data_IF_282311144144
#
_entry.id   IF_282311144144
#
_cell.length_a   1.000
_cell.length_b   1.000
_cell.length_c   1.000
_cell.angle_alpha   90.00
_cell.angle_beta   90.00
_cell.angle_gamma   90.00
#
_symmetry.space_group_name_H-M   'P 1'
#
loop_
_entity.id
_entity.type
_entity.pdbx_description
1 polymer ?
#
# COMPACT_ATOMS: atom_id res chain seq x y z
N UNK A 1 16.98 -17.06 -7.11
CA UNK A 1 16.85 -15.48 -6.60
C UNK A 1 16.27 -15.67 -5.32
N UNK A 2 16.43 -14.97 -4.10
CA UNK A 2 15.58 -14.93 -2.88
C UNK A 2 14.55 -13.91 -3.31
N UNK A 3 13.29 -14.01 -3.54
CA UNK A 3 11.87 -13.10 -3.89
C UNK A 3 11.39 -13.04 -2.37
N UNK A 4 10.98 -11.96 -2.67
CA UNK A 4 10.59 -11.16 -1.56
C UNK A 4 8.81 -10.49 -2.12
N UNK A 5 8.08 -9.98 -1.17
CA UNK A 5 7.12 -9.56 -1.12
C UNK A 5 7.35 -7.81 -0.20
N UNK A 6 6.47 -6.95 -0.87
CA UNK A 6 7.18 -5.72 -0.67
C UNK A 6 6.18 -4.81 -0.01
N UNK A 7 5.49 -4.57 1.34
CA UNK A 7 4.27 -4.02 1.29
C UNK A 7 4.54 -3.03 2.17
N UNK A 8 4.07 -1.79 1.32
CA UNK A 8 3.91 -0.57 1.95
C UNK A 8 2.74 -0.47 3.00
N UNK A 9 3.15 0.40 4.10
CA UNK A 9 2.06 0.82 5.24
C UNK A 9 1.94 -0.70 5.99
N UNK A 10 2.62 -1.69 6.32
CA UNK A 10 2.73 -2.89 6.32
C UNK A 10 2.25 -2.85 8.42
N UNK A 11 2.79 -1.52 8.76
CA UNK A 11 2.45 -1.84 10.82
C UNK A 11 0.52 -1.61 10.88
N UNK A 12 -0.26 -1.68 10.23
CA UNK A 12 -1.78 -2.06 10.80
C UNK A 12 -2.41 -1.95 9.60
N UNK A 13 -3.65 -2.28 10.42
CA UNK A 13 -4.87 -2.41 9.38
C UNK A 13 -4.63 -3.48 7.85
N UNK A 14 -5.39 -3.36 6.78
CA UNK A 14 -4.71 -4.26 5.69
C UNK A 14 -3.60 -4.77 5.55
N UNK A 15 -2.47 -3.71 5.50
CA UNK A 15 -1.24 -4.11 5.01
C UNK A 15 -0.58 -4.65 6.24
N UNK A 16 -1.15 -4.79 7.38
CA UNK A 16 -0.54 -5.88 8.59
C UNK A 16 -1.04 -7.61 8.42
N UNK A 17 -2.09 -7.74 7.84
CA UNK A 17 -3.32 -8.62 7.38
C UNK A 17 -2.46 -9.51 6.13
N UNK A 18 -2.29 -8.12 4.89
CA UNK A 18 -1.33 -8.63 3.91
C UNK A 18 0.09 -9.46 4.33
N UNK A 19 0.66 -8.93 4.85
CA UNK A 19 1.95 -9.03 5.66
C UNK A 19 1.88 -10.63 6.28
N UNK A 20 1.34 -10.79 7.09
CA UNK A 20 1.02 -12.04 7.95
C UNK A 20 0.21 -13.28 6.70
N UNK A 21 -0.32 -12.41 5.74
CA UNK A 21 -0.92 -13.61 5.02
C UNK A 21 0.08 -14.28 4.32
N UNK A 22 1.45 -13.17 3.29
CA UNK A 22 1.84 -13.49 2.42
C UNK A 22 3.07 -14.56 3.24
N UNK A 23 3.22 -14.07 4.52
CA UNK A 23 3.98 -15.08 5.77
C UNK A 23 3.75 -16.28 5.96
N UNK A 24 2.68 -16.20 6.06
CA UNK A 24 1.70 -17.67 6.09
C UNK A 24 2.34 -18.74 5.02
N UNK A 25 2.56 -17.84 4.08
CA UNK A 25 2.14 -18.79 2.66
C UNK A 25 4.03 -19.19 2.49
N UNK A 26 5.06 -18.60 3.23
CA UNK A 26 6.29 -18.91 3.08
C UNK A 26 7.20 -18.14 2.24
N UNK A 27 6.68 -16.74 2.03
CA UNK A 27 7.18 -15.47 1.29
C UNK A 27 8.13 -14.72 1.99
N UNK A 28 9.51 -14.61 1.80
CA UNK A 28 10.34 -13.47 2.45
C UNK A 28 9.09 -12.13 2.36
N UNK A 29 9.95 -11.22 3.13
CA UNK A 29 8.96 -9.89 3.64
C UNK A 29 9.94 -8.60 3.29
N UNK A 30 10.01 -7.19 2.44
CA UNK A 30 10.31 -6.54 3.01
C UNK A 30 9.06 -5.55 3.52
N UNK A 31 9.09 -5.04 4.84
CA UNK A 31 7.92 -3.85 5.35
C UNK A 31 8.67 -2.75 5.51
N UNK A 32 7.82 -1.38 4.60
CA UNK A 32 8.04 -0.45 5.17
C UNK A 32 6.65 0.34 5.83
N UNK A 33 7.20 1.38 7.03
CA UNK A 33 6.25 2.33 7.18
C UNK A 33 6.79 3.16 8.42
N UNK A 34 6.36 4.29 8.87
CA UNK A 34 7.11 5.06 9.61
C UNK A 34 7.70 4.89 11.02
N UNK A 35 6.70 4.53 11.52
CA UNK A 35 7.33 3.41 12.88
C UNK A 35 8.52 2.74 13.07
N UNK A 36 9.75 3.06 13.30
CA UNK A 36 10.73 1.89 13.13
C UNK A 36 10.71 0.98 14.29
N UNK A 37 10.06 1.14 15.45
CA UNK A 37 9.79 0.08 16.20
C UNK A 37 8.98 -0.66 15.66
N UNK A 38 7.54 -0.25 15.73
CA UNK A 38 6.09 -1.28 15.36
C UNK A 38 6.99 -1.92 13.68
N UNK A 39 7.77 -1.96 13.65
CA UNK A 39 8.02 -2.39 12.45
C UNK A 39 9.19 -3.63 12.72
N UNK A 40 9.99 -3.24 13.51
CA UNK A 40 11.03 -4.11 13.85
C UNK A 40 10.32 -5.08 14.94
N UNK A 41 9.40 -4.89 15.92
CA UNK A 41 8.73 -5.90 16.51
C UNK A 41 7.63 -7.06 15.39
N UNK A 42 6.61 -6.12 14.26
CA UNK A 42 6.44 -7.09 13.47
C UNK A 42 7.23 -7.99 12.61
N UNK A 43 8.39 -7.30 12.88
CA UNK A 43 9.68 -8.43 12.09
C UNK A 43 9.96 -9.45 12.80
N UNK A 44 10.13 -9.08 13.98
CA UNK A 44 10.43 -10.41 14.75
C UNK A 44 9.40 -11.43 14.78
N UNK A 45 8.05 -11.04 15.08
CA UNK A 45 6.64 -11.73 15.41
C UNK A 45 6.53 -12.33 14.06
N UNK A 46 6.98 -12.16 12.60
CA UNK A 46 7.07 -12.96 11.33
C UNK A 46 7.76 -13.89 11.18
N UNK A 47 8.96 -13.00 11.39
CA UNK A 47 10.12 -14.69 11.53
C UNK A 47 10.21 -15.43 12.17
N UNK A 48 9.44 -15.39 13.82
CA UNK A 48 9.60 -16.27 14.93
C UNK A 48 8.75 -17.37 13.90
N UNK A 49 6.96 -16.53 14.11
CA UNK A 49 6.19 -17.70 13.65
C UNK A 49 6.10 -18.26 12.51
N UNK A 50 6.32 -17.91 11.52
CA UNK A 50 6.40 -18.31 10.37
C UNK A 50 7.79 -18.88 9.39
N UNK A 51 8.73 -18.60 9.76
CA UNK A 51 10.25 -19.14 9.46
C UNK A 51 10.63 -18.33 8.30
N UNK A 52 10.12 -17.25 8.08
CA UNK A 52 10.27 -16.69 7.13
C UNK A 52 11.02 -15.78 6.93
N UNK A 53 12.25 -15.06 6.16
CA UNK A 53 12.88 -14.23 6.33
C UNK A 53 12.28 -12.79 6.23
N UNK A 54 12.40 -11.74 6.81
CA UNK A 54 11.54 -10.34 6.87
C UNK A 54 12.88 -9.67 7.06
N UNK A 55 12.60 -8.30 6.28
CA UNK A 55 13.43 -7.24 6.51
C UNK A 55 12.47 -5.92 6.93
N UNK A 56 12.89 -4.89 7.44
CA UNK A 56 12.17 -3.22 7.51
C UNK A 56 13.04 -2.89 7.17
N UNK A 57 12.00 -1.48 6.50
CA UNK A 57 12.92 -0.45 5.88
C UNK A 57 11.90 0.96 6.02
N UNK A 58 12.65 1.68 7.69
CA UNK A 58 11.27 2.96 8.11
C UNK A 58 11.26 4.05 6.63
N UNK A 59 10.22 4.34 5.82
CA UNK A 59 9.95 5.86 5.18
C UNK A 59 8.82 6.33 5.22
N UNK A 60 8.68 7.36 4.83
CA UNK A 60 7.87 8.50 4.97
C UNK A 60 7.64 8.45 3.77
N UNK A 61 6.39 8.13 2.89
CA UNK A 61 6.47 8.01 0.97
C UNK A 61 5.66 9.25 1.60
N UNK A 62 5.51 10.28 2.42
CA UNK A 62 5.04 11.40 1.64
C UNK A 62 6.49 12.22 1.61
N UNK A 63 7.24 12.38 1.51
CA UNK A 63 8.65 12.60 1.40
C UNK A 63 9.68 12.15 0.08
N UNK A 64 9.71 13.29 -0.53
CA UNK A 64 10.75 13.46 -1.87
C UNK A 64 11.72 12.35 -1.76
N UNK A 65 11.77 11.20 -3.00
CA UNK A 65 12.82 10.20 -2.39
C UNK A 65 13.10 8.89 -1.62
N UNK A 66 11.77 8.96 -1.12
CA UNK A 66 11.33 7.49 -0.06
C UNK A 66 10.83 6.56 -1.29
N UNK A 67 11.01 6.31 -1.97
CA UNK A 67 10.76 5.43 -3.17
C UNK A 67 12.32 4.73 -3.27
N UNK A 68 13.11 5.85 -3.78
CA UNK A 68 14.30 6.13 -4.41
C UNK A 68 14.96 4.75 -3.34
N UNK A 69 15.04 5.41 -1.85
CA UNK A 69 15.41 5.14 -0.41
C UNK A 69 15.21 3.53 -0.43
N UNK A 70 13.38 3.18 -0.63
CA UNK A 70 13.49 1.95 -0.63
C UNK A 70 13.87 0.78 -1.58
N UNK A 71 13.84 1.13 -2.81
CA UNK A 71 14.70 0.47 -4.13
C UNK A 71 16.43 0.33 -3.97
N UNK A 72 17.14 1.32 -3.27
CA UNK A 72 18.54 1.27 -3.42
C UNK A 72 18.26 0.57 -1.89
N UNK A 73 18.05 0.20 -0.75
CA UNK A 73 17.80 -0.29 0.30
C UNK A 73 18.07 -2.48 -0.37
N UNK A 74 16.96 -1.99 -0.89
CA UNK A 74 16.37 -3.56 -1.60
C UNK A 74 17.82 -4.08 -2.31
N UNK A 75 17.84 -2.98 -3.41
CA UNK A 75 18.75 -3.15 -4.26
C UNK A 75 20.52 -3.65 -3.60
N UNK A 76 20.85 -3.15 -2.55
CA UNK A 76 22.43 -3.51 -2.02
C UNK A 76 21.99 -4.71 -1.20
N UNK A 77 21.06 -5.20 -0.80
CA UNK A 77 20.97 -6.39 -0.37
C UNK A 77 20.57 -7.88 -1.52
N UNK A 78 20.45 -7.46 -2.36
CA UNK A 78 20.41 -8.17 -3.49
C UNK A 78 18.87 -8.82 -3.36
N UNK A 79 17.69 -8.18 -3.16
CA UNK A 79 16.93 -8.41 -2.82
C UNK A 79 16.04 -7.86 -4.07
N UNK A 80 15.53 -9.45 -4.58
CA UNK A 80 14.33 -9.61 -5.97
C UNK A 80 13.05 -9.53 -5.16
N UNK A 81 12.18 -8.26 -5.39
CA UNK A 81 10.52 -7.83 -5.27
C UNK A 81 9.47 -8.82 -6.43
N UNK A 82 8.88 -9.73 -5.97
CA UNK A 82 8.37 -10.76 -7.55
C UNK A 82 6.91 -10.41 -7.07
N UNK A 83 6.37 -9.16 -5.82
CA UNK A 83 5.34 -8.97 -5.42
C UNK A 83 5.42 -7.74 -4.39
N UNK A 84 5.02 -6.92 -5.36
CA UNK A 84 4.88 -5.06 -4.78
C UNK A 84 3.60 -4.79 -4.48
N UNK A 85 3.05 -4.62 -2.90
CA UNK A 85 2.22 -4.33 -2.34
C UNK A 85 2.45 -2.55 -2.20
N UNK A 86 1.40 -1.91 -2.88
CA UNK A 86 1.45 -0.52 -2.48
C UNK A 86 0.12 -0.32 -1.85
N UNK A 87 0.26 -0.44 -0.74
CA UNK A 87 -1.11 0.11 0.32
C UNK A 87 -1.45 1.06 1.54
N UNK A 88 0.08 1.34 1.35
CA UNK A 88 -0.15 2.83 2.41
C UNK A 88 -0.94 3.75 1.96
N UNK A 89 -1.55 4.56 2.98
CA UNK A 89 -2.79 5.50 2.57
C UNK A 89 -2.63 6.27 4.02
N UNK A 90 -4.35 7.22 3.93
CA UNK A 90 -4.64 8.04 5.01
C UNK A 90 -5.94 8.86 4.00
N UNK A 91 -6.36 8.99 5.08
CA UNK A 91 -7.66 9.99 4.48
C UNK A 91 -7.13 11.77 5.13
N UNK A 92 -7.79 12.91 4.82
CA UNK A 92 -7.99 13.78 5.03
C UNK A 92 -9.55 14.36 5.17
N UNK A 93 -9.67 14.48 7.08
CA UNK A 93 -11.38 14.57 7.47
C UNK A 93 -11.23 15.60 7.25
N UNK A 94 -10.43 17.05 6.71
CA UNK A 94 -11.10 18.36 6.81
C UNK A 94 -11.76 18.87 5.65
N UNK A 95 -12.68 19.63 5.61
CA UNK A 95 -13.38 20.42 4.19
C UNK A 95 -11.98 20.44 3.27
N UNK A 96 -11.96 20.70 1.75
CA UNK A 96 -10.77 20.75 1.06
C UNK A 96 -10.23 22.27 1.11
N UNK A 97 -11.38 23.49 1.32
CA UNK A 97 -11.18 24.77 1.14
C UNK A 97 -10.23 24.84 2.73
N UNK A 98 -9.76 24.21 3.68
CA UNK A 98 -9.85 24.42 5.13
C UNK A 98 -8.39 23.58 4.92
N UNK A 99 -7.82 22.67 4.20
CA UNK A 99 -6.84 21.93 4.11
C UNK A 99 -5.68 23.04 3.25
N UNK A 100 -4.54 23.09 3.74
CA UNK A 100 -3.04 23.57 2.70
C UNK A 100 -2.81 22.96 1.56
N UNK A 101 -2.25 23.58 0.68
CA UNK A 101 -1.74 22.92 -0.39
C UNK A 101 -0.96 21.95 -0.12
N UNK A 102 0.13 22.04 0.97
CA UNK A 102 1.23 21.20 0.90
C UNK A 102 0.41 20.22 1.83
N UNK A 103 -0.17 19.79 2.81
CA UNK A 103 -1.64 18.55 3.18
C UNK A 103 -1.98 17.43 2.01
N UNK A 104 -2.29 18.75 1.06
CA UNK A 104 -2.65 18.21 -0.23
C UNK A 104 -1.72 17.54 -1.00
N UNK A 105 -0.34 17.96 -1.14
CA UNK A 105 0.49 17.83 -2.07
C UNK A 105 1.08 16.29 -1.14
N UNK A 106 1.49 16.32 0.20
CA UNK A 106 1.84 15.40 1.24
C UNK A 106 0.77 13.79 0.76
N UNK A 107 -0.56 13.98 0.79
CA UNK A 107 -1.46 13.23 0.74
C UNK A 107 -1.65 12.47 -0.69
N UNK A 108 -1.70 13.08 -1.86
CA UNK A 108 -1.22 12.96 -3.41
C UNK A 108 -0.20 11.99 -3.49
N UNK A 109 1.27 12.75 -2.61
CA UNK A 109 2.43 11.54 -2.60
C UNK A 109 1.93 10.50 -2.15
N UNK A 110 1.27 10.53 -0.96
CA UNK A 110 1.15 8.41 -0.41
C UNK A 110 0.91 7.93 -1.51
N UNK A 111 -0.76 8.84 -1.98
CA UNK A 111 -1.59 7.70 -2.73
C UNK A 111 -1.38 7.53 -4.22
N UNK A 112 -0.63 8.19 -4.65
CA UNK A 112 -0.36 8.52 -6.02
C UNK A 112 0.95 8.34 -6.21
N UNK A 113 2.24 9.24 -6.54
CA UNK A 113 2.98 9.72 -6.93
C UNK A 113 4.16 8.30 -6.52
N UNK A 114 4.13 8.41 -4.94
CA UNK A 114 5.17 6.97 -4.25
C UNK A 114 4.85 5.89 -5.28
N UNK A 115 3.24 5.78 -4.97
CA UNK A 115 3.02 4.31 -5.63
C UNK A 115 3.75 3.98 -7.57
N UNK A 116 3.69 5.39 -7.80
CA UNK A 116 3.75 5.43 -9.39
C UNK A 116 5.45 4.86 -9.54
N UNK A 117 6.21 6.01 -8.60
CA UNK A 117 7.70 5.54 -8.32
C UNK A 117 8.01 4.14 -7.58
N UNK A 118 7.48 3.73 -6.66
CA UNK A 118 7.77 2.30 -6.52
C UNK A 118 8.04 1.83 -7.42
N UNK A 119 6.17 1.55 -8.28
CA UNK A 119 5.76 0.69 -9.43
C UNK A 119 6.91 0.64 -10.40
N UNK A 120 7.60 1.86 -11.06
CA UNK A 120 8.31 2.27 -11.98
C UNK A 120 9.86 1.59 -11.41
N UNK A 121 9.98 1.85 -10.73
CA UNK A 121 11.48 1.51 -9.93
C UNK A 121 12.02 0.12 -10.04
N UNK A 122 10.93 -1.33 -9.34
CA UNK A 122 10.37 -2.58 -9.54
C UNK A 122 10.19 -2.80 -10.85
N UNK A 123 9.63 -2.23 -11.55
CA UNK A 123 9.30 -2.92 -12.88
C UNK A 123 10.38 -3.23 -13.96
N UNK A 124 11.17 -2.82 -13.79
CA UNK A 124 12.54 -2.95 -14.49
C UNK A 124 13.05 -3.98 -14.01
N UNK A 125 12.66 -4.49 -12.74
CA UNK A 125 13.69 -5.89 -12.39
C UNK A 125 12.44 -6.53 -12.70
N UNK A 126 11.67 -6.40 -12.36
CA UNK A 126 10.34 -7.79 -13.10
C UNK A 126 10.10 -7.71 -14.11
N UNK A 127 10.23 -7.01 -15.15
CA UNK A 127 10.66 -6.76 -16.84
C UNK A 127 11.53 -8.08 -17.04
N UNK A 128 12.92 -7.85 -16.35
CA UNK A 128 14.25 -8.16 -16.37
C UNK A 128 13.76 -10.16 -16.42
N UNK A 129 13.40 -10.14 -15.15
CA UNK A 129 12.96 -11.34 -14.94
C UNK A 129 11.89 -12.18 -15.34
N UNK A 130 10.94 -11.25 -16.25
CA UNK A 130 9.55 -11.54 -16.79
C UNK A 130 8.53 -12.22 -15.79
N UNK A 131 8.43 -11.34 -14.56
CA UNK A 131 7.82 -12.31 -13.65
C UNK A 131 7.32 -11.00 -12.47
N UNK A 132 6.63 -10.81 -12.19
CA UNK A 132 6.17 -9.46 -11.37
C UNK A 132 4.76 -9.62 -10.89
N UNK A 133 4.31 -8.95 -9.63
CA UNK A 133 2.69 -8.77 -9.26
C UNK A 133 2.90 -7.51 -8.63
N UNK A 134 1.80 -6.51 -8.84
CA UNK A 134 1.58 -5.16 -8.49
C UNK A 134 -0.03 -5.55 -7.44
N UNK A 135 0.06 -5.51 -6.61
CA UNK A 135 -1.16 -4.82 -5.78
C UNK A 135 -1.20 -3.67 -5.55
N UNK A 136 -2.18 -3.06 -5.95
CA UNK A 136 -2.41 -1.26 -4.98
C UNK A 136 -3.97 -1.71 -4.55
N UNK A 137 -3.88 -1.02 -3.23
CA UNK A 137 -5.05 -0.98 -2.44
C UNK A 137 -6.13 0.43 -2.76
N UNK A 138 -6.46 0.04 -3.47
CA UNK A 138 -8.08 1.23 -3.75
C UNK A 138 -8.88 1.40 -3.10
N UNK A 139 -10.11 1.46 -3.21
CA UNK A 139 -11.37 1.53 -2.38
C UNK A 139 -12.02 1.82 -3.55
N UNK A 140 -13.69 1.27 -2.99
CA UNK A 140 -15.14 1.39 -3.37
C UNK A 140 -15.11 2.98 -3.44
N UNK A 141 -14.58 4.00 -2.97
CA UNK A 141 -14.91 5.16 -3.51
C UNK A 141 -14.14 5.89 -4.50
N UNK A 142 -13.31 5.14 -5.09
CA UNK A 142 -13.14 5.18 -6.86
C UNK A 142 -14.38 4.91 -7.40
N UNK A 143 -15.81 4.54 -7.24
CA UNK A 143 -16.93 4.05 -7.88
C UNK A 143 -17.79 5.10 -7.23
N UNK A 144 -17.83 5.80 -5.97
CA UNK A 144 -18.91 6.36 -5.13
C UNK A 144 -18.91 7.58 -5.86
N UNK A 145 -19.87 8.51 -5.67
CA UNK A 145 -20.33 10.25 -5.72
C UNK A 145 -19.25 10.62 -5.18
N UNK A 146 -19.12 11.87 -5.33
CA UNK A 146 -18.43 12.91 -4.94
C UNK A 146 -18.12 12.69 -3.81
N UNK A 147 -17.25 12.95 -2.80
CA UNK A 147 -17.63 13.52 -1.38
C UNK A 147 -17.28 14.85 -0.78
N UNK A 148 -18.23 15.54 -0.19
CA UNK A 148 -17.77 17.01 0.59
C UNK A 148 -16.53 16.44 1.68
N UNK A 149 -16.09 15.47 1.83
CA UNK A 149 -15.03 14.90 2.94
C UNK A 149 -13.90 14.32 2.17
N UNK A 150 -12.91 14.64 2.37
CA UNK A 150 -11.95 13.79 1.88
C UNK A 150 -12.27 13.56 0.11
N UNK A 151 -12.01 14.75 0.13
CA UNK A 151 -12.17 15.54 -1.62
C UNK A 151 -11.53 14.94 -2.88
N UNK A 152 -10.13 15.00 -2.21
CA UNK A 152 -9.13 14.24 -3.17
C UNK A 152 -9.07 12.23 -3.29
N UNK A 153 -9.50 12.04 -2.22
CA UNK A 153 -9.81 10.31 -2.09
C UNK A 153 -10.26 9.99 -3.25
N UNK A 154 -11.54 10.07 -3.08
CA UNK A 154 -12.04 8.99 -4.53
C UNK A 154 -11.67 9.05 -5.99
N UNK A 155 -11.15 10.66 -6.31
CA UNK A 155 -10.31 11.09 -7.64
C UNK A 155 -9.11 10.51 -7.53
N UNK A 156 -8.60 9.85 -6.29
CA UNK A 156 -7.02 9.61 -6.46
C UNK A 156 -7.04 8.25 -6.69
N UNK A 157 -8.14 7.39 -5.21
CA UNK A 157 -9.13 6.18 -5.92
C UNK A 157 -8.83 5.43 -7.51
N UNK A 158 -9.56 6.86 -8.46
CA UNK A 158 -10.21 6.03 -9.72
C UNK A 158 -8.30 5.97 -10.57
N UNK A 159 -8.22 7.01 -10.06
CA UNK A 159 -6.37 7.02 -10.75
C UNK A 159 -6.17 6.20 -10.71
N UNK A 160 -5.76 5.54 -9.57
CA UNK A 160 -4.91 4.17 -9.09
C UNK A 160 -5.47 2.78 -9.79
N UNK A 161 -6.79 3.06 -9.90
CA UNK A 161 -7.92 2.01 -10.88
C UNK A 161 -7.55 1.66 -12.56
N UNK A 162 -7.24 2.84 -12.75
CA UNK A 162 -6.91 3.42 -13.99
C UNK A 162 -5.04 3.22 -14.39
N UNK A 163 -4.57 3.40 -13.59
CA UNK A 163 -3.04 3.18 -13.62
C UNK A 163 -2.79 1.76 -13.59
N UNK A 164 -3.20 0.73 -12.54
CA UNK A 164 -3.50 -0.76 -12.79
C UNK A 164 -3.42 -1.50 -13.95
N UNK A 165 -4.82 -0.97 -14.53
CA UNK A 165 -5.16 -1.26 -15.49
C UNK A 165 -4.33 -0.87 -17.06
N UNK A 166 -3.81 -0.12 -16.88
CA UNK A 166 -2.54 0.41 -17.64
C UNK A 166 -1.44 -0.42 -17.91
N UNK A 167 -1.07 -0.97 -16.45
CA UNK A 167 -0.18 -1.81 -16.39
C UNK A 167 -0.21 -3.39 -16.45
N UNK A 168 -1.12 -3.78 -16.59
CA UNK A 168 -2.07 -4.90 -17.58
C UNK A 168 -2.03 -4.83 -18.57
N UNK A 169 -2.06 -3.95 -19.55
CA UNK A 169 -2.41 -3.36 -20.93
C UNK A 169 -0.55 -3.97 -21.21
N UNK A 170 -0.20 -3.12 -21.14
CA UNK A 170 0.98 -3.03 -21.03
C UNK A 170 1.97 -4.28 -20.87
N UNK A 171 1.74 -4.63 -19.87
CA UNK A 171 3.21 -5.93 -19.45
C UNK A 171 2.46 -7.65 -19.12
N UNK A 172 1.27 -7.58 -19.27
CA UNK A 172 0.68 -8.82 -18.62
C UNK A 172 1.30 -9.91 -19.57
N UNK A 173 1.47 -9.66 -20.63
CA UNK A 173 1.88 -10.68 -21.97
C UNK A 173 3.31 -10.86 -21.68
N UNK A 174 4.19 -10.45 -20.75
CA UNK A 174 5.57 -10.42 -20.72
C UNK A 174 5.75 -11.05 -19.05
N UNK A 175 4.15 -11.48 -18.47
CA UNK A 175 4.65 -11.97 -16.92
C UNK A 175 4.51 -11.44 -16.04
N UNK A 176 3.84 -9.92 -15.92
CA UNK A 176 3.75 -9.01 -14.95
C UNK A 176 2.22 -8.73 -14.58
N UNK A 177 1.63 -8.60 -13.74
CA UNK A 177 0.45 -8.89 -13.94
C UNK A 177 -0.01 -7.49 -12.48
N UNK A 178 -1.04 -6.82 -12.71
CA UNK A 178 -1.41 -5.44 -11.41
C UNK A 178 -2.78 -5.79 -11.32
N UNK A 179 -3.15 -5.75 -10.25
CA UNK A 179 -4.63 -6.02 -9.47
C UNK A 179 -4.99 -4.18 -8.78
N UNK A 180 -6.04 -3.58 -8.99
CA UNK A 180 -6.53 -2.96 -7.87
C UNK A 180 -7.43 -3.39 -6.87
N UNK A 181 -7.08 -3.54 -5.96
CA UNK A 181 -7.93 -4.15 -4.62
C UNK A 181 -8.45 -2.91 -3.94
N UNK A 182 -10.09 -3.45 -4.12
CA UNK A 182 -11.13 -2.23 -3.70
C UNK A 182 -11.96 -2.50 -2.76
N UNK A 183 -11.25 -2.04 -1.33
CA UNK A 183 -11.91 -2.58 -0.08
C UNK A 183 -13.24 -1.76 0.09
N UNK A 184 -14.41 -2.17 0.48
CA UNK A 184 -15.60 -1.05 1.47
C UNK A 184 -15.11 -1.25 2.57
N UNK A 185 -16.04 -0.73 3.48
CA UNK A 185 -15.89 -0.13 5.04
C UNK A 185 -15.19 -1.89 6.08
N UNK A 186 -13.57 -1.21 6.11
CA UNK A 186 -12.76 -2.22 6.52
C UNK A 186 -12.90 -1.48 7.98
N UNK A 187 -12.73 -2.60 8.85
CA UNK A 187 -12.16 -2.14 10.34
C UNK A 187 -10.77 -2.00 10.70
N UNK A 188 -10.25 -1.47 11.05
CA UNK A 188 -8.83 -0.58 10.57
C UNK A 188 -8.51 0.40 11.30
N UNK A 189 -7.45 0.78 11.95
CA UNK A 189 -6.56 1.91 12.46
C UNK A 189 -6.88 2.95 11.69
N UNK A 190 -7.08 2.84 10.29
CA UNK A 190 -7.61 3.79 8.86
C UNK A 190 -8.31 4.97 9.57
N UNK A 191 -9.44 4.83 9.87
CA UNK A 191 -10.30 5.51 10.04
C UNK A 191 -10.01 6.89 11.43
N UNK A 192 -9.97 5.77 12.46
CA UNK A 192 -9.22 6.44 14.00
C UNK A 192 -7.86 7.24 13.74
N UNK A 193 -7.00 6.66 12.60
CA UNK A 193 -5.72 7.75 12.53
C UNK A 193 -5.42 8.94 11.27
N UNK A 194 -6.57 8.75 11.07
CA UNK A 194 -7.44 9.57 9.51
C UNK A 194 -8.24 10.79 10.52
N UNK A 195 -9.03 10.46 11.52
CA UNK A 195 -9.72 11.67 12.64
C UNK A 195 -11.02 11.68 11.58
N UNK A 196 -11.69 10.30 10.78
CA UNK A 196 -12.63 9.99 10.37
C UNK A 196 -13.24 8.92 10.78
N UNK A 197 -12.94 8.89 12.34
CA UNK A 197 -13.70 7.43 12.90
C UNK A 197 -15.15 7.61 13.28
N UNK A 198 -15.73 8.85 13.39
CA UNK A 198 -17.81 9.17 13.12
C UNK A 198 -18.02 8.81 11.92
N UNK A 199 -17.42 8.93 10.51
CA UNK A 199 -17.75 7.78 9.52
C UNK A 199 -18.28 6.60 9.30
N UNK A 200 -17.39 6.07 10.07
CA UNK A 200 -17.26 4.49 10.04
C UNK A 200 -18.34 4.49 11.14
N UNK A 201 -18.53 4.85 12.20
CA UNK A 201 -19.58 4.86 12.94
C UNK A 201 -20.93 4.73 12.54
N UNK A 202 -21.14 5.56 11.95
CA UNK A 202 -22.46 6.08 11.20
C UNK A 202 -22.36 4.52 9.86
N UNK A 203 -22.05 3.75 9.36
CA UNK A 203 -21.78 3.19 8.54
C UNK A 203 -22.91 1.67 9.33
N UNK A 204 -23.77 1.38 8.58
CA UNK A 204 -24.42 0.12 9.10
C UNK A 204 -23.69 -1.14 9.38
N UNK A 205 -24.01 -2.17 10.10
CA UNK A 205 -22.42 -3.11 11.19
C UNK A 205 -22.77 -3.89 9.28
N UNK A 206 -23.42 -4.40 9.37
CA UNK A 206 -23.78 -5.27 7.75
C UNK A 206 -22.65 -5.05 6.37
N UNK A 207 -21.72 -3.78 6.41
CA UNK A 207 -21.44 -3.36 5.33
C UNK A 207 -19.61 -3.15 5.86
N UNK A 208 -19.82 -3.70 7.21
CA UNK A 208 -17.98 -3.27 7.50
C UNK A 208 -17.47 -5.05 7.62
N UNK A 209 -16.42 -4.74 6.82
CA UNK A 209 -15.80 -6.35 7.02
C UNK A 209 -14.35 -5.99 8.16
N UNK A 210 -14.48 -7.34 8.54
CA UNK A 210 -12.63 -7.20 9.37
C UNK A 210 -11.79 -7.21 7.87
N UNK A 211 -10.86 -6.52 8.42
CA UNK A 211 -8.92 -6.65 7.25
C UNK A 211 -8.57 -7.91 7.60
N UNK A 212 -9.21 -8.79 7.84
CA UNK A 212 -8.69 -10.38 7.69
C UNK A 212 -9.53 -10.86 6.59
N UNK A 213 -10.65 -10.17 6.32
CA UNK A 213 -11.41 -11.14 4.89
C UNK A 213 -11.15 -10.46 3.83
N UNK A 214 -10.52 -9.64 4.08
CA UNK A 214 -9.96 -8.31 2.38
C UNK A 214 -8.69 -9.77 1.70
#
# INVERSE_FOLDING_TARGET
>A
MNSFVLVTGSTSGIGLEISKYFASKGYNLILTARRENILNDLKKNLSLNYGVLVDCIPADLSLRGSPEKIYKFCESKGYSIEILVNNAGYAIPDPFHLTSIDEEEKFLRVLSTSVIALTKLFLKDMIKNKKGKIMIISSVAAFAPPSTIQFLYGPVKTFMNRFSEGINVSYNQIGITSTAVCPGYTITNFHSSSGIQYEMDRVPKFLKKDSKRI
#
